data_IF_613195137553
#
_entry.id   IF_613195137553
#
_cell.length_a   1.000
_cell.length_b   1.000
_cell.length_c   1.000
_cell.angle_alpha   90.00
_cell.angle_beta   90.00
_cell.angle_gamma   90.00
#
_symmetry.space_group_name_H-M   'P 1'
#
loop_
_entity.id
_entity.type
_entity.pdbx_description
1 polymer ?
#
# COMPACT_ATOMS: atom_id res chain seq x y z
N UNK A 1 -13.26 -39.68 1.77
CA UNK A 1 -12.48 -39.09 0.48
C UNK A 1 -13.22 -38.09 -0.19
N UNK A 2 -14.42 -38.50 -0.46
CA UNK A 2 -15.74 -37.66 -0.94
C UNK A 2 -16.92 -36.83 -0.45
N UNK A 3 -16.81 -37.39 0.88
CA UNK A 3 -17.24 -36.25 1.75
C UNK A 3 -16.56 -35.08 2.22
N UNK A 4 -15.22 -34.90 1.58
CA UNK A 4 -15.01 -33.77 1.88
C UNK A 4 -14.45 -32.53 0.79
N UNK A 5 -14.73 -33.67 -0.75
CA UNK A 5 -14.80 -32.60 -1.72
C UNK A 5 -16.24 -32.35 -1.46
N UNK A 6 -17.65 -32.72 -0.96
CA UNK A 6 -18.56 -32.04 -0.99
C UNK A 6 -18.88 -30.84 -0.16
N UNK A 7 -17.71 -30.38 0.86
CA UNK A 7 -17.82 -29.19 1.35
C UNK A 7 -17.25 -28.24 0.67
N UNK A 8 -16.86 -28.27 -0.52
CA UNK A 8 -16.59 -27.32 -1.45
C UNK A 8 -17.65 -26.57 -1.67
N UNK A 9 -17.69 -25.03 -1.16
CA UNK A 9 -18.73 -24.23 -2.11
C UNK A 9 -18.70 -24.64 -3.91
N UNK A 10 -19.56 -24.47 -4.30
CA UNK A 10 -20.24 -24.58 -5.99
C UNK A 10 -20.85 -23.40 -6.28
N UNK A 11 -20.80 -22.63 -6.76
CA UNK A 11 -19.74 -21.97 -7.25
C UNK A 11 -18.45 -21.27 -6.34
N UNK A 12 -17.24 -21.79 -7.11
CA UNK A 12 -16.28 -21.33 -6.11
C UNK A 12 -15.01 -20.06 -6.80
N UNK A 13 -15.45 -18.92 -6.53
CA UNK A 13 -14.55 -17.92 -7.33
C UNK A 13 -13.62 -16.93 -6.90
N UNK A 14 -12.47 -17.52 -6.27
CA UNK A 14 -11.58 -16.76 -5.48
C UNK A 14 -11.00 -15.33 -6.16
N UNK A 15 -10.64 -14.36 -5.09
CA UNK A 15 -9.91 -13.23 -5.28
C UNK A 15 -8.09 -13.71 -5.99
N UNK A 16 -8.60 -12.62 -6.91
CA UNK A 16 -6.77 -12.99 -7.82
C UNK A 16 -6.32 -11.52 -7.25
N UNK A 17 -5.10 -11.90 -6.94
CA UNK A 17 -3.85 -10.47 -6.78
C UNK A 17 -3.72 -9.77 -8.14
N UNK A 18 -3.76 -10.33 -9.45
CA UNK A 18 -3.54 -9.63 -10.09
C UNK A 18 -4.72 -8.68 -10.76
N UNK A 19 -6.23 -8.40 -9.67
CA UNK A 19 -7.20 -7.83 -10.17
C UNK A 19 -7.42 -6.32 -8.95
N UNK A 20 -6.39 -5.42 -9.02
CA UNK A 20 -6.74 -4.68 -7.98
C UNK A 20 -6.73 -3.07 -8.34
N UNK A 21 -6.90 -2.10 -7.93
CA UNK A 21 -6.94 -0.84 -8.49
C UNK A 21 -6.51 -0.20 -7.22
N UNK A 22 -5.44 0.87 -7.20
CA UNK A 22 -4.85 1.59 -6.06
C UNK A 22 -5.02 3.03 -6.87
N UNK A 23 -6.11 3.83 -6.08
CA UNK A 23 -6.15 4.93 -6.60
C UNK A 23 -5.92 6.52 -5.51
N UNK A 24 -5.39 6.82 -6.41
CA UNK A 24 -4.85 8.66 -5.47
C UNK A 24 -5.66 9.54 -5.85
N UNK A 25 -5.74 10.56 -4.87
CA UNK A 25 -6.23 11.86 -5.07
C UNK A 25 -5.69 12.23 -6.46
N UNK A 26 -6.70 13.05 -6.93
CA UNK A 26 -6.01 13.54 -8.39
C UNK A 26 -5.31 14.82 -8.29
N UNK A 27 -5.19 15.41 -6.62
CA UNK A 27 -4.41 16.49 -6.13
C UNK A 27 -2.91 16.42 -6.75
N UNK A 28 -2.39 14.97 -6.68
CA UNK A 28 -1.05 13.99 -6.96
C UNK A 28 -0.64 13.67 -8.06
N UNK A 29 -1.66 13.79 -9.07
CA UNK A 29 -1.30 13.68 -10.19
C UNK A 29 -0.84 11.94 -10.86
N UNK A 30 -1.14 11.34 -9.72
CA UNK A 30 -0.50 9.96 -9.94
C UNK A 30 -1.77 9.47 -10.44
N UNK A 31 -1.43 8.28 -11.92
CA UNK A 31 -2.09 7.86 -12.40
C UNK A 31 -2.49 6.23 -11.88
N UNK A 32 -3.49 5.84 -11.86
CA UNK A 32 -3.96 4.29 -11.65
C UNK A 32 -3.00 3.56 -12.41
N UNK A 33 -2.74 3.58 -13.35
CA UNK A 33 -2.02 2.51 -14.61
C UNK A 33 -0.60 2.57 -14.15
N UNK A 34 -0.07 3.41 -13.28
CA UNK A 34 1.14 3.48 -12.95
C UNK A 34 1.60 2.09 -12.09
N UNK A 35 0.80 1.50 -11.05
CA UNK A 35 0.55 0.88 -10.03
C UNK A 35 1.19 -0.65 -10.95
N UNK A 36 2.29 -0.76 -10.34
CA UNK A 36 2.67 -2.14 -11.02
C UNK A 36 2.53 -3.04 -9.70
N UNK A 37 2.71 -2.97 -8.82
CA UNK A 37 2.58 -3.71 -7.81
C UNK A 37 2.23 -3.10 -6.49
N UNK A 38 1.31 -3.75 -5.51
CA UNK A 38 1.10 -3.12 -3.78
C UNK A 38 0.47 -4.33 -3.08
N UNK A 39 1.06 -3.63 -2.13
CA UNK A 39 1.09 -4.84 -1.00
C UNK A 39 -0.56 -4.21 -0.25
N UNK A 40 -1.16 -5.29 -0.19
CA UNK A 40 -2.34 -5.06 0.75
C UNK A 40 -1.51 -4.71 2.64
N UNK A 41 -2.77 -3.88 3.10
CA UNK A 41 -2.54 -3.40 4.08
C UNK A 41 -2.16 -4.91 5.58
N UNK A 42 -1.39 -4.21 6.53
CA UNK A 42 -0.97 -5.55 7.81
C UNK A 42 -0.88 -4.86 8.85
N UNK A 43 -1.59 -5.23 9.79
CA UNK A 43 -1.57 -4.38 11.38
C UNK A 43 -0.83 -5.35 12.06
N UNK A 44 -0.13 -5.28 13.03
CA UNK A 44 0.84 -5.59 14.16
C UNK A 44 -0.11 -5.56 15.48
N UNK A 45 -0.47 -6.25 16.35
CA UNK A 45 -0.39 -6.39 17.83
C UNK A 45 0.57 -6.36 18.73
N UNK A 46 1.04 -5.97 19.37
CA UNK A 46 1.87 -6.39 20.33
C UNK A 46 0.92 -7.22 21.75
N UNK A 47 1.60 -8.26 22.22
CA UNK A 47 1.33 -9.01 23.15
C UNK A 47 2.34 -8.40 24.42
N UNK A 48 1.19 -8.21 25.42
CA UNK A 48 2.36 -8.39 26.99
C UNK A 48 1.91 -9.39 27.30
N UNK A 49 3.15 -9.79 27.73
CA UNK A 49 3.29 -10.94 29.10
C UNK A 49 3.11 -10.75 30.50
N UNK A 50 2.05 -11.40 30.82
CA UNK A 50 2.14 -11.51 32.71
C UNK A 50 2.55 -12.26 33.00
N UNK A 51 4.12 -12.58 33.79
CA UNK A 51 4.21 -13.79 34.15
C UNK A 51 3.47 -13.69 35.72
N UNK A 52 3.26 -15.01 36.07
CA UNK A 52 2.65 -15.16 37.57
C UNK A 52 3.88 -16.59 37.97
N UNK A 53 4.53 -16.95 39.02
CA UNK A 53 5.26 -18.09 39.37
C UNK A 53 5.62 -18.84 38.21
N UNK A 54 5.99 -20.36 37.71
CA UNK A 54 6.35 -20.83 36.23
C UNK A 54 5.50 -20.58 35.00
N UNK A 55 4.48 -19.78 34.95
CA UNK A 55 3.55 -19.73 34.15
C UNK A 55 3.49 -17.90 33.39
N UNK A 56 3.26 -17.99 32.26
CA UNK A 56 2.69 -16.56 31.79
C UNK A 56 1.50 -16.48 31.47
N UNK A 57 0.88 -15.51 31.04
CA UNK A 57 -0.36 -15.52 30.18
C UNK A 57 -0.12 -13.96 29.31
N UNK A 58 -0.74 -13.99 28.07
CA UNK A 58 -0.40 -12.95 27.28
C UNK A 58 -1.74 -12.35 26.84
N UNK A 59 -1.89 -10.35 26.85
CA UNK A 59 -2.77 -10.03 26.33
C UNK A 59 -2.38 -8.77 25.49
N UNK A 60 -3.23 -8.66 24.54
CA UNK A 60 -3.55 -7.64 23.52
C UNK A 60 -2.81 -6.11 23.83
N UNK A 61 -1.85 -5.66 23.51
CA UNK A 61 -1.15 -4.31 23.80
C UNK A 61 -1.75 -3.33 22.37
N UNK A 62 -0.31 -2.67 22.40
CA UNK A 62 -0.91 -1.24 21.25
C UNK A 62 -1.09 -2.13 19.96
N UNK A 63 -1.51 -1.60 18.69
CA UNK A 63 -1.51 -2.11 17.46
C UNK A 63 -1.16 -1.31 16.39
N UNK A 64 -0.82 -1.08 15.50
CA UNK A 64 0.18 -0.73 14.48
C UNK A 64 0.02 -1.30 13.29
N UNK A 65 -0.50 -0.39 12.16
CA UNK A 65 -0.26 -0.53 10.90
C UNK A 65 1.11 -0.47 10.16
N UNK A 66 1.55 -1.82 9.78
CA UNK A 66 2.69 -1.79 9.05
C UNK A 66 3.13 -1.04 7.81
N UNK A 67 4.02 -0.30 7.46
CA UNK A 67 4.24 0.16 5.93
C UNK A 67 3.89 -0.75 4.73
N UNK A 68 3.18 0.55 4.03
CA UNK A 68 2.77 -0.49 2.57
C UNK A 68 3.44 0.12 1.46
N UNK A 69 4.27 -0.96 0.77
CA UNK A 69 5.26 -1.19 -0.44
C UNK A 69 4.63 -0.78 -1.65
N UNK A 70 4.64 0.25 -2.52
CA UNK A 70 3.89 0.18 -3.71
C UNK A 70 4.92 0.37 -5.13
N UNK A 71 4.71 -0.44 -6.01
CA UNK A 71 5.49 -0.12 -7.35
C UNK A 71 5.29 0.15 -8.54
N UNK A 72 5.80 1.09 -8.48
CA UNK A 72 5.28 1.67 -9.94
C UNK A 72 6.49 1.89 -10.61
N UNK A 73 5.81 1.83 -12.28
CA UNK A 73 6.16 1.89 -13.28
C UNK A 73 6.58 3.30 -14.07
N UNK A 74 7.29 3.63 -14.40
CA UNK A 74 7.65 5.55 -14.85
C UNK A 74 7.87 5.23 -16.64
N UNK A 75 6.41 5.72 -16.84
CA UNK A 75 6.99 6.58 -18.16
C UNK A 75 7.66 7.51 -18.86
N UNK A 76 7.78 7.75 -20.03
CA UNK A 76 8.49 8.98 -20.40
C UNK A 76 7.16 10.41 -20.07
N UNK A 77 5.98 10.21 -20.53
CA UNK A 77 5.47 11.23 -20.51
C UNK A 77 3.91 10.63 -20.27
N UNK A 78 2.82 11.26 -19.18
CA UNK A 78 3.54 11.64 -17.69
C UNK A 78 4.24 10.88 -16.96
N UNK A 79 5.37 11.89 -16.34
CA UNK A 79 6.35 11.13 -15.47
C UNK A 79 5.92 10.93 -14.41
N UNK A 80 5.89 9.29 -14.26
CA UNK A 80 5.52 8.79 -12.53
C UNK A 80 6.51 9.49 -11.16
N UNK A 81 7.52 9.29 -11.78
CA UNK A 81 8.97 10.02 -10.90
C UNK A 81 8.60 11.34 -10.69
N UNK A 82 7.96 12.29 -11.25
CA UNK A 82 8.19 13.82 -10.95
C UNK A 82 6.72 13.91 -10.25
N UNK A 83 5.77 13.24 -10.71
CA UNK A 83 4.34 13.09 -9.61
C UNK A 83 4.96 13.30 -8.28
N UNK A 84 5.90 11.61 -8.12
CA UNK A 84 5.99 10.92 -6.86
C UNK A 84 7.04 12.49 -6.07
N UNK A 85 8.27 12.74 -6.95
CA UNK A 85 9.18 13.41 -6.26
C UNK A 85 8.14 14.79 -5.81
N UNK A 86 7.02 15.38 -6.63
CA UNK A 86 6.07 16.16 -6.35
C UNK A 86 5.41 16.32 -4.99
N UNK A 87 4.66 15.15 -4.64
CA UNK A 87 4.56 14.55 -3.09
C UNK A 87 5.50 14.63 -2.19
N UNK A 88 6.33 13.82 -2.86
CA UNK A 88 7.88 14.27 -1.52
C UNK A 88 8.11 15.71 -1.00
N UNK A 89 7.78 16.21 -2.13
CA UNK A 89 8.26 17.68 -1.63
C UNK A 89 7.47 18.76 -0.88
N UNK A 90 6.39 18.37 -0.97
CA UNK A 90 5.06 18.68 0.24
C UNK A 90 5.32 18.39 1.42
N UNK A 91 6.43 17.62 1.83
CA UNK A 91 6.66 17.06 2.78
C UNK A 91 8.37 17.53 3.63
N UNK A 92 9.04 17.16 2.41
CA UNK A 92 10.82 17.60 2.35
C UNK A 92 11.35 18.08 1.30
N UNK A 93 11.39 19.46 1.21
CA UNK A 93 12.10 20.16 0.48
C UNK A 93 13.65 19.83 -0.12
N UNK A 94 14.29 19.11 -1.08
CA UNK A 94 15.88 18.77 -0.79
C UNK A 94 17.04 20.21 -0.96
N UNK A 95 16.24 21.25 -1.72
CA UNK A 95 16.88 22.70 -1.83
C UNK A 95 17.02 23.31 -1.03
N UNK A 96 16.31 23.71 -0.14
CA UNK A 96 16.10 24.25 1.28
C UNK A 96 16.09 23.62 2.60
N UNK A 97 15.56 22.18 2.47
CA UNK A 97 15.56 21.54 3.58
C UNK A 97 14.50 21.48 4.41
N UNK A 98 13.55 22.67 3.83
CA UNK A 98 12.43 23.10 4.62
C UNK A 98 11.52 22.24 5.29
N UNK A 99 10.44 21.88 5.98
CA UNK A 99 9.81 20.56 6.28
C UNK A 99 8.45 21.10 5.86
N UNK A 100 7.31 20.81 5.24
CA UNK A 100 5.66 21.03 5.14
C UNK A 100 5.00 20.50 6.77
N UNK A 101 3.62 20.77 6.75
CA UNK A 101 2.67 20.39 7.66
C UNK A 101 2.15 19.07 7.37
N UNK A 102 1.80 18.43 7.95
CA UNK A 102 1.12 17.17 7.56
C UNK A 102 -0.22 17.04 7.34
N UNK A 103 -0.60 18.59 7.74
CA UNK A 103 -2.31 18.44 6.61
C UNK A 103 -1.68 19.11 4.91
N UNK A 104 -0.80 19.12 4.55
CA UNK A 104 -0.52 19.45 3.44
C UNK A 104 -0.17 17.89 2.54
N UNK A 105 0.54 17.32 3.26
CA UNK A 105 1.48 16.10 2.84
C UNK A 105 1.01 15.03 3.02
N UNK A 106 -0.38 14.73 3.65
CA UNK A 106 -1.42 13.59 3.94
C UNK A 106 -2.01 13.46 3.35
N UNK A 107 -1.83 12.42 2.38
CA UNK A 107 -3.63 12.23 2.06
C UNK A 107 -3.92 10.75 2.28
N UNK A 108 -5.42 10.77 1.44
CA UNK A 108 -6.29 9.31 1.48
C UNK A 108 -6.21 8.60 0.33
N UNK A 109 -5.97 7.25 0.36
CA UNK A 109 -5.59 6.43 -0.97
C UNK A 109 -6.58 5.47 -0.33
N UNK A 110 -7.28 4.65 -1.57
CA UNK A 110 -7.89 3.72 -1.42
C UNK A 110 -7.28 2.43 -2.48
N UNK A 111 -7.44 1.34 -1.76
CA UNK A 111 -7.04 0.09 -2.38
C UNK A 111 -8.41 -0.75 -2.54
N UNK A 112 -8.81 -0.98 -3.68
CA UNK A 112 -9.76 -1.69 -4.17
C UNK A 112 -9.46 -3.44 -5.14
N UNK A 113 -9.95 -4.11 -5.00
CA UNK A 113 -10.01 -5.21 -5.16
C UNK A 113 -11.12 -6.18 -6.23
N UNK A 114 -10.86 -6.10 -7.49
CA UNK A 114 -11.75 -6.31 -8.37
C UNK A 114 -12.24 -7.85 -8.42
N UNK A 115 -13.20 -7.88 -8.85
CA UNK A 115 -14.04 -9.63 -9.40
C UNK A 115 -13.77 -9.42 -10.76
N UNK A 116 -14.33 -10.68 -11.22
CA UNK A 116 -13.84 -11.13 -13.33
C UNK A 116 -14.38 -9.69 -13.86
N UNK A 117 -15.57 -9.37 -13.49
CA UNK A 117 -16.46 -8.07 -14.57
C UNK A 117 -15.74 -6.42 -14.04
N UNK A 118 -15.31 -6.43 -13.52
CA UNK A 118 -14.41 -5.71 -12.73
C UNK A 118 -15.44 -4.46 -11.84
N UNK A 119 -16.22 -5.41 -10.95
CA UNK A 119 -16.71 -4.81 -9.72
C UNK A 119 -16.00 -4.57 -8.99
N UNK A 120 -16.29 -3.73 -7.63
CA UNK A 120 -15.19 -3.69 -6.47
C UNK A 120 -16.15 -4.40 -5.25
N UNK A 121 -15.17 -5.64 -5.19
CA UNK A 121 -14.96 -6.79 -4.21
C UNK A 121 -14.82 -6.38 -2.77
N UNK A 122 -13.51 -5.67 -2.38
CA UNK A 122 -12.75 -5.49 -1.23
C UNK A 122 -12.34 -3.80 -1.15
N UNK A 123 -12.63 -3.15 -0.45
CA UNK A 123 -12.19 -1.90 -0.31
C UNK A 123 -11.70 -1.33 1.04
N UNK A 124 -10.29 -0.74 0.62
CA UNK A 124 -9.52 -0.10 1.96
C UNK A 124 -9.38 0.96 1.82
N UNK A 125 -9.34 2.01 2.72
CA UNK A 125 -9.21 3.30 2.79
C UNK A 125 -7.84 3.23 3.36
N UNK A 126 -6.78 4.17 3.44
CA UNK A 126 -5.26 4.18 3.83
C UNK A 126 -5.28 5.91 4.14
N UNK A 127 -5.91 6.22 5.29
CA UNK A 127 -6.26 7.67 5.99
C UNK A 127 -4.56 7.91 6.52
N UNK A 128 -4.94 9.16 6.04
CA UNK A 128 -3.31 9.79 6.62
C UNK A 128 -1.93 9.52 5.93
N UNK A 129 -1.75 9.32 4.96
CA UNK A 129 -0.56 8.38 4.33
C UNK A 129 0.28 9.26 3.59
N UNK A 130 1.70 9.01 3.53
CA UNK A 130 2.83 9.41 3.22
C UNK A 130 4.23 8.97 2.68
N UNK A 131 4.57 9.73 2.30
CA UNK A 131 5.56 8.70 1.33
C UNK A 131 6.87 8.65 2.98
N UNK A 132 7.37 7.56 3.00
CA UNK A 132 8.60 7.52 4.18
C UNK A 132 9.88 7.28 3.46
N UNK A 133 9.27 6.54 1.79
CA UNK A 133 10.94 5.90 1.01
C UNK A 133 10.73 6.15 -0.23
N UNK A 134 11.40 6.71 -0.72
CA UNK A 134 11.09 6.24 -2.50
C UNK A 134 12.51 6.43 -3.20
N UNK A 135 12.54 5.05 -3.94
CA UNK A 135 13.50 4.46 -4.76
C UNK A 135 13.32 4.16 -6.09
N UNK A 136 14.03 5.33 -6.74
CA UNK A 136 13.87 5.57 -7.98
C UNK A 136 14.34 4.33 -8.83
N UNK A 137 15.54 3.10 -8.63
CA UNK A 137 15.86 1.96 -9.16
C UNK A 137 17.23 2.58 -9.96
N UNK A 138 17.98 1.74 -9.94
CA UNK A 138 19.07 1.74 -10.68
C UNK A 138 19.54 1.58 -12.22
N UNK A 139 19.66 2.01 -12.79
CA UNK A 139 20.51 2.56 -14.54
C UNK A 139 21.67 1.41 -14.46
N UNK A 140 21.19 0.73 -15.85
CA UNK A 140 22.11 -0.38 -15.89
C UNK A 140 21.97 0.40 -17.39
N UNK A 141 23.08 -0.06 -18.01
CA UNK A 141 23.18 0.03 -19.97
C UNK A 141 23.23 -1.57 -20.76
N UNK A 142 23.04 -2.11 -19.79
CA UNK A 142 23.34 -3.99 -20.45
C UNK A 142 21.67 -4.37 -19.72
N UNK A 143 20.70 -3.31 -19.39
CA UNK A 143 19.12 -3.95 -18.97
C UNK A 143 18.48 -3.07 -19.87
N UNK A 144 17.38 -3.74 -20.21
CA UNK A 144 16.57 -2.79 -20.97
C UNK A 144 15.27 -3.43 -20.59
N UNK A 145 15.22 -3.41 -19.38
CA UNK A 145 13.74 -3.43 -18.32
C UNK A 145 12.99 -2.16 -17.99
N UNK A 146 12.10 -2.07 -17.87
CA UNK A 146 10.91 -0.90 -17.60
C UNK A 146 11.78 -0.55 -16.05
N UNK A 147 11.68 0.60 -16.67
CA UNK A 147 12.37 1.48 -15.02
C UNK A 147 11.24 1.81 -14.39
N UNK A 148 11.54 1.63 -12.73
CA UNK A 148 10.59 1.19 -11.91
C UNK A 148 10.77 2.34 -10.77
N UNK A 149 9.95 2.11 -10.37
CA UNK A 149 9.78 2.97 -8.61
C UNK A 149 9.36 2.26 -7.86
N UNK A 150 10.19 1.93 -6.59
CA UNK A 150 9.95 1.41 -5.24
C UNK A 150 9.26 2.94 -4.23
N UNK A 151 7.78 2.53 -3.50
CA UNK A 151 7.59 3.89 -2.86
C UNK A 151 7.64 2.96 -2.00
N UNK A 152 7.62 3.34 -0.38
CA UNK A 152 7.31 2.61 0.80
C UNK A 152 5.85 4.07 1.30
N UNK A 153 5.15 3.66 1.50
CA UNK A 153 3.72 4.85 2.57
C UNK A 153 3.53 3.95 4.06
N UNK A 154 3.26 5.32 4.50
CA UNK A 154 3.10 5.21 5.96
C UNK A 154 1.56 6.26 6.54
N UNK A 155 0.63 5.42 6.78
CA UNK A 155 -0.39 5.82 7.08
C UNK A 155 -1.00 5.52 8.51
N UNK A 156 -2.17 6.28 9.21
CA UNK A 156 -1.91 6.52 10.51
C UNK A 156 -3.04 5.67 10.63
N UNK A 157 -4.51 4.85 9.56
CA UNK A 157 -4.96 3.88 9.90
C UNK A 157 -5.40 3.60 8.71
N UNK A 158 -5.74 2.10 8.51
CA UNK A 158 -6.41 1.52 7.40
C UNK A 158 -7.99 1.08 8.00
N UNK A 159 -8.93 1.48 7.07
CA UNK A 159 -10.18 0.80 7.33
C UNK A 159 -10.72 0.30 6.06
N UNK A 160 -10.74 -0.97 6.13
CA UNK A 160 -11.26 -1.77 5.12
C UNK A 160 -13.27 -1.65 5.32
N UNK A 161 -13.92 -0.79 4.22
CA UNK A 161 -14.90 -0.78 4.15
C UNK A 161 -15.90 -1.88 3.79
N UNK A 162 -15.64 -3.09 2.90
CA UNK A 162 -16.13 -3.88 2.84
C UNK A 162 -15.48 -5.55 1.74
#
# INVERSE_FOLDING_TARGET
>A
MADLLMKMPVPYEPKRVNRFIVRFPSSLGINEWYVTSAKRPSAKINSVEIPFLNTSTYVAGRFTWEALQVTFKDPIGPSASQALIEWFRLHAESVTGRMGYAAGYKKDIELEMLDPTGVVVEKWILQGTFITDLNFGDLDYNNDAIATIQCTLRMDRCIQVY
#
